data_IF_458026389292
#
_entry.id   IF_458026389292
#
_cell.length_a   1.000
_cell.length_b   1.000
_cell.length_c   1.000
_cell.angle_alpha   90.00
_cell.angle_beta   90.00
_cell.angle_gamma   90.00
#
_symmetry.space_group_name_H-M   'P 1'
#
loop_
_entity.id
_entity.type
_entity.pdbx_description
1 polymer ?
#
# COMPACT_ATOMS: atom_id res chain seq x y z
N UNK A 1 -36.58 -6.68 -6.09
CA UNK A 1 -36.05 -7.10 -6.43
C UNK A 1 -34.22 -6.14 -6.08
N UNK A 2 -33.82 -6.62 -5.37
CA UNK A 2 -33.02 -6.05 -4.41
C UNK A 2 -31.82 -5.92 -5.19
N UNK A 3 -31.61 -4.26 -5.81
CA UNK A 3 -29.81 -4.15 -5.95
C UNK A 3 -28.76 -3.75 -4.84
N UNK A 4 -28.57 -5.40 -5.16
CA UNK A 4 -27.34 -5.41 -4.81
C UNK A 4 -25.81 -4.51 -5.18
N UNK A 5 -26.49 -3.33 -4.48
CA UNK A 5 -24.56 -2.55 -4.85
C UNK A 5 -23.87 -3.47 -4.32
N UNK A 6 -23.01 -4.20 -4.91
CA UNK A 6 -21.59 -4.29 -5.24
C UNK A 6 -20.81 -3.09 -4.61
N UNK A 7 -20.61 -2.63 -2.70
CA UNK A 7 -19.86 -1.54 -2.62
C UNK A 7 -18.24 -2.43 -3.31
N UNK A 8 -18.16 -1.54 -4.49
CA UNK A 8 -17.14 -1.56 -5.55
C UNK A 8 -15.77 -2.03 -4.43
N UNK A 9 -14.97 -3.14 -4.66
CA UNK A 9 -13.98 -3.58 -3.58
C UNK A 9 -13.09 -2.63 -3.73
N UNK A 10 -12.64 -1.47 -5.18
CA UNK A 10 -11.50 -0.67 -5.44
C UNK A 10 -11.36 0.68 -3.96
N UNK A 11 -12.25 0.41 -3.11
CA UNK A 11 -12.25 1.64 -1.96
C UNK A 11 -11.54 0.59 -0.67
N UNK A 12 -11.14 -0.58 -0.74
CA UNK A 12 -11.04 -1.36 0.95
C UNK A 12 -9.75 -1.07 1.00
N UNK A 13 -8.34 -1.07 0.17
CA UNK A 13 -7.24 -0.98 0.83
C UNK A 13 -6.69 0.17 1.36
N UNK A 14 -7.14 1.56 0.85
CA UNK A 14 -6.61 2.79 0.87
C UNK A 14 -8.29 3.37 0.93
N UNK A 15 -8.62 3.76 2.53
CA UNK A 15 -10.17 4.86 2.14
C UNK A 15 -9.62 5.79 1.41
N UNK A 16 -10.92 6.58 0.26
CA UNK A 16 -10.51 7.54 0.01
C UNK A 16 -10.05 9.28 0.48
N UNK A 17 -10.50 9.17 2.08
CA UNK A 17 -9.91 10.20 2.59
C UNK A 17 -8.62 9.95 3.05
N UNK A 18 -8.06 8.39 3.23
CA UNK A 18 -6.39 8.58 3.41
C UNK A 18 -5.66 8.95 2.63
N UNK A 19 -6.20 8.47 1.24
CA UNK A 19 -6.53 8.82 -0.07
C UNK A 19 -5.04 10.14 -0.09
N UNK A 20 -6.43 10.96 -0.12
CA UNK A 20 -6.46 12.43 -0.32
C UNK A 20 -5.66 13.48 0.88
N UNK A 21 -4.62 12.70 1.81
CA UNK A 21 -3.83 12.95 2.59
C UNK A 21 -2.34 12.32 2.09
N UNK A 22 -2.33 11.54 1.20
CA UNK A 22 -0.74 10.97 0.71
C UNK A 22 -0.02 12.23 -0.13
N UNK A 23 1.17 12.29 -0.06
CA UNK A 23 2.14 12.45 -1.08
C UNK A 23 1.73 12.30 -2.45
N UNK A 24 2.02 12.90 -3.68
CA UNK A 24 1.46 12.61 -5.06
C UNK A 24 3.20 12.20 -5.42
N UNK A 25 3.33 11.28 -6.39
CA UNK A 25 4.27 10.95 -7.00
C UNK A 25 5.32 11.98 -6.74
N UNK A 26 6.51 11.70 -6.91
CA UNK A 26 7.45 12.65 -6.83
C UNK A 26 7.37 13.86 -5.49
N UNK A 27 6.43 14.24 -5.02
CA UNK A 27 6.28 15.11 -3.64
C UNK A 27 7.73 15.00 -2.70
N UNK A 28 8.38 13.35 -2.99
CA UNK A 28 8.78 13.06 -1.89
C UNK A 28 10.53 12.94 -2.54
N UNK A 29 10.53 13.07 -3.61
CA UNK A 29 11.82 12.80 -4.22
C UNK A 29 13.29 13.11 -3.48
N UNK A 30 13.27 14.14 -2.80
CA UNK A 30 14.43 14.71 -2.51
C UNK A 30 14.69 14.57 -1.38
N UNK A 31 13.27 13.99 -0.60
CA UNK A 31 13.58 13.59 1.29
C UNK A 31 13.98 12.52 1.44
N UNK A 32 15.43 12.64 2.26
CA UNK A 32 16.20 11.43 2.41
C UNK A 32 15.19 10.34 3.49
N UNK A 33 14.80 10.56 3.96
CA UNK A 33 13.95 9.73 4.71
C UNK A 33 12.14 9.61 4.65
N UNK A 34 12.04 9.75 3.19
CA UNK A 34 10.48 9.43 3.47
C UNK A 34 9.25 9.07 4.38
N UNK A 35 8.15 9.38 4.70
CA UNK A 35 7.42 8.95 5.61
C UNK A 35 6.62 7.71 4.82
N UNK A 36 6.60 6.59 5.39
CA UNK A 36 5.70 5.39 5.14
C UNK A 36 4.34 5.64 5.60
N UNK A 37 3.11 5.70 4.94
CA UNK A 37 2.13 6.30 5.41
C UNK A 37 1.26 4.99 5.50
N UNK A 38 1.38 3.92 4.62
CA UNK A 38 0.55 2.40 5.19
C UNK A 38 1.11 1.73 4.64
N UNK A 39 0.72 0.83 5.45
CA UNK A 39 1.29 -0.98 4.99
C UNK A 39 0.57 -1.66 4.54
N UNK A 40 0.47 -2.54 3.63
CA UNK A 40 -0.13 -3.77 3.29
C UNK A 40 0.43 -4.85 3.48
N UNK A 41 0.11 -5.87 3.43
CA UNK A 41 0.42 -7.07 3.73
C UNK A 41 -0.49 -8.27 2.97
N UNK A 42 -0.08 -9.60 2.94
CA UNK A 42 -0.53 -10.97 2.51
C UNK A 42 -0.26 -11.41 3.86
N UNK A 43 -1.94 -11.68 4.17
CA UNK A 43 -1.82 -12.57 5.47
C UNK A 43 -1.42 -14.28 5.52
N UNK A 44 -1.20 -14.70 4.83
CA UNK A 44 -1.11 -16.01 4.44
C UNK A 44 0.71 -16.00 3.45
N UNK A 45 1.22 -14.91 3.40
CA UNK A 45 2.42 -15.13 2.82
C UNK A 45 3.66 -14.18 3.30
N UNK A 46 4.50 -13.79 2.97
CA UNK A 46 5.35 -12.56 3.59
C UNK A 46 6.28 -11.43 2.62
N UNK A 47 4.90 -11.27 2.38
CA UNK A 47 4.69 -10.13 1.15
C UNK A 47 4.59 -8.68 2.29
N UNK A 48 5.11 -7.86 2.07
CA UNK A 48 4.40 -6.71 2.60
C UNK A 48 5.01 -5.39 1.73
N UNK A 49 3.73 -4.07 1.64
CA UNK A 49 4.38 -3.12 0.70
C UNK A 49 3.91 -1.90 1.37
N UNK A 50 4.88 -0.52 1.94
CA UNK A 50 5.24 0.09 2.71
C UNK A 50 4.69 1.31 1.43
N UNK A 51 3.85 2.30 1.56
CA UNK A 51 3.39 3.50 0.63
C UNK A 51 4.11 4.47 1.15
N UNK A 52 4.87 5.39 0.29
CA UNK A 52 4.96 6.69 0.56
C UNK A 52 4.70 7.79 -0.57
N UNK A 53 4.17 7.07 -1.43
CA UNK A 53 3.46 8.49 -2.16
C UNK A 53 2.73 7.21 -3.42
N UNK A 54 1.52 8.41 -3.59
CA UNK A 54 0.48 7.42 -4.78
C UNK A 54 -0.15 8.47 -5.52
N UNK A 55 -0.43 8.32 -6.65
CA UNK A 55 -0.98 8.91 -7.88
C UNK A 55 -2.53 8.72 -7.34
N UNK A 56 -2.82 10.15 -7.57
CA UNK A 56 -4.28 9.87 -7.49
C UNK A 56 -5.64 9.09 -8.95
N UNK A 57 -4.62 9.64 -9.57
CA UNK A 57 -5.27 9.34 -11.13
C UNK A 57 -5.42 8.00 -11.67
N UNK A 58 -4.09 7.08 -11.35
CA UNK A 58 -4.09 5.89 -12.12
C UNK A 58 -3.94 4.42 -11.07
N UNK A 59 -3.54 5.13 -9.54
CA UNK A 59 -3.10 3.80 -8.31
C UNK A 59 -1.84 4.25 -8.06
N UNK A 60 -1.44 4.57 -9.44
CA UNK A 60 0.37 4.06 -8.72
C UNK A 60 1.15 4.49 -7.48
N UNK A 61 1.63 4.02 -7.09
CA UNK A 61 2.00 4.17 -5.49
C UNK A 61 4.00 3.99 -5.96
N UNK A 62 4.40 4.58 -5.27
CA UNK A 62 5.81 4.46 -4.54
C UNK A 62 5.81 3.91 -3.10
N UNK A 63 7.45 3.32 -2.99
CA UNK A 63 7.27 2.81 -1.76
C UNK A 63 8.03 1.47 -1.71
N UNK A 64 8.25 1.24 -0.23
CA UNK A 64 8.88 -0.12 -0.11
C UNK A 64 8.47 -0.95 0.00
N UNK A 65 8.98 -2.26 -0.58
CA UNK A 65 8.25 -3.65 -1.13
C UNK A 65 9.41 -4.07 -0.25
N UNK A 66 8.87 -5.28 0.44
CA UNK A 66 9.26 -6.50 1.29
C UNK A 66 8.78 -8.03 0.72
N UNK A 67 9.66 -8.40 -0.17
CA UNK A 67 9.58 -9.98 -0.39
C UNK A 67 10.26 -10.92 -0.58
N UNK A 68 10.77 -11.78 -1.71
CA UNK A 68 12.30 -12.07 -1.86
C UNK A 68 13.49 -10.98 -1.55
N UNK A 69 13.26 -10.18 -2.12
CA UNK A 69 14.10 -8.77 -1.94
C UNK A 69 13.67 -7.94 -1.51
N UNK A 70 14.45 -7.00 -0.48
CA UNK A 70 13.51 -5.73 -0.20
C UNK A 70 14.22 -4.39 -0.85
N UNK A 71 12.83 -3.75 -1.71
CA UNK A 71 13.32 -2.73 -3.05
C UNK A 71 12.62 -1.35 -2.46
N UNK A 72 12.83 -0.86 -3.15
CA UNK A 72 11.96 1.19 -3.52
C UNK A 72 11.57 0.69 -4.84
N UNK A 73 10.10 1.00 -5.08
CA UNK A 73 9.49 0.30 -6.45
C UNK A 73 8.21 1.26 -6.79
N UNK A 74 7.64 0.98 -7.59
CA UNK A 74 6.40 1.04 -8.14
C UNK A 74 5.98 -0.36 -8.14
N UNK A 75 4.48 0.20 -7.84
CA UNK A 75 3.12 -0.74 -7.95
C UNK A 75 2.26 -0.34 -7.97
N UNK A 76 0.74 -0.86 -8.34
CA UNK A 76 -0.20 -0.44 -8.73
C UNK A 76 -1.21 -1.07 -7.66
N UNK A 77 -2.19 -0.43 -6.96
CA UNK A 77 -2.98 -0.48 -6.08
C UNK A 77 -4.26 -1.54 -6.58
N UNK A 78 -4.37 -1.59 -7.74
CA UNK A 78 -5.39 -2.42 -8.61
C UNK A 78 -4.98 -3.57 -8.63
N UNK A 79 -3.94 -3.92 -9.14
CA UNK A 79 -3.21 -4.99 -9.17
C UNK A 79 -2.52 -5.98 -7.62
N UNK A 80 -2.79 -5.19 -6.64
CA UNK A 80 -2.32 -5.38 -5.58
C UNK A 80 -3.97 -6.10 -4.90
N UNK A 81 -4.77 -5.68 -4.89
CA UNK A 81 -6.26 -6.14 -4.45
C UNK A 81 -6.70 -7.34 -6.11
N UNK A 82 -6.12 -7.50 -6.90
CA UNK A 82 -6.54 -8.39 -7.35
C UNK A 82 -5.69 -9.99 -6.92
N UNK A 83 -4.46 -9.74 -6.54
CA UNK A 83 -3.57 -10.61 -5.44
C UNK A 83 -4.09 -11.39 -4.57
N UNK A 84 -3.84 -13.04 -4.62
CA UNK A 84 -4.43 -13.85 -3.83
C UNK A 84 -3.22 -14.29 -3.01
N UNK A 85 -3.03 -14.27 -1.81
CA UNK A 85 -1.71 -15.27 -1.74
C UNK A 85 -1.75 -16.88 -1.87
N UNK A 86 -0.77 -17.84 -1.17
CA UNK A 86 -1.19 -19.60 -1.08
C UNK A 86 -2.09 -20.02 -0.67
N UNK A 87 -3.30 -19.38 0.22
CA UNK A 87 -4.38 -19.67 0.81
C UNK A 87 -5.33 -18.98 0.47
N UNK A 88 -5.13 -18.46 -0.44
CA UNK A 88 -6.64 -17.46 -1.23
C UNK A 88 -6.58 -16.54 -0.89
N UNK A 89 -5.97 -16.03 0.29
CA UNK A 89 -5.99 -14.66 1.07
C UNK A 89 -6.06 -13.89 0.29
N UNK A 90 -6.50 -12.49 0.52
CA UNK A 90 -6.06 -11.25 -0.12
C UNK A 90 -5.26 -9.92 0.86
N UNK A 91 -4.91 -9.01 -0.21
CA UNK A 91 -3.87 -8.51 0.78
C UNK A 91 -5.01 -7.64 1.42
N UNK A 92 -3.97 -7.30 3.45
CA UNK A 92 -5.14 -6.51 4.23
C UNK A 92 -4.57 -4.73 4.00
N UNK A 93 -4.60 -3.95 4.92
CA UNK A 93 -4.17 -2.89 5.34
C UNK A 93 -3.79 -2.89 6.55
N UNK A 94 -2.66 -2.78 7.33
CA UNK A 94 -2.57 -2.31 8.22
C UNK A 94 -3.31 -1.00 9.41
N UNK A 95 -4.01 -1.57 10.28
CA UNK A 95 -4.61 -0.69 10.76
C UNK A 95 -4.29 -0.08 11.52
N UNK A 96 -3.15 -0.78 12.18
CA UNK A 96 -2.41 -0.10 13.40
C UNK A 96 -0.88 0.35 12.91
N UNK A 97 -0.42 0.18 11.74
CA UNK A 97 0.70 0.96 11.24
C UNK A 97 0.51 2.45 11.56
N UNK A 98 1.33 3.13 12.10
CA UNK A 98 1.34 4.33 12.38
C UNK A 98 2.62 4.94 10.87
N UNK A 99 2.34 6.46 10.50
CA UNK A 99 3.20 6.89 9.41
C UNK A 99 4.40 6.56 10.17
N UNK A 100 5.45 6.06 9.83
CA UNK A 100 6.87 6.04 10.50
C UNK A 100 7.82 6.48 9.37
N UNK A 101 9.10 6.94 9.50
CA UNK A 101 9.89 6.96 8.82
C UNK A 101 10.63 6.11 7.78
N UNK A 102 10.93 5.34 6.78
CA UNK A 102 11.31 4.79 5.80
C UNK A 102 12.71 3.97 6.87
N UNK A 103 13.54 4.93 7.47
CA UNK A 103 14.43 4.49 7.91
C UNK A 103 14.20 3.24 9.06
N UNK A 104 13.70 3.72 9.92
CA UNK A 104 13.00 2.57 10.60
C UNK A 104 11.89 1.34 10.25
N UNK A 105 11.96 1.90 9.23
CA UNK A 105 10.76 0.39 8.52
C UNK A 105 11.76 -0.37 8.32
N UNK A 106 12.87 0.23 7.55
CA UNK A 106 13.75 -0.61 7.00
C UNK A 106 14.72 -1.85 8.00
N UNK A 107 14.52 -1.10 9.47
CA UNK A 107 15.19 -1.71 10.72
C UNK A 107 13.99 -3.40 11.23
N UNK A 108 13.03 -3.51 10.26
CA UNK A 108 11.84 -4.03 10.67
C UNK A 108 12.03 -5.73 9.84
N UNK A 109 13.00 -5.55 9.00
CA UNK A 109 13.05 -6.65 8.23
C UNK A 109 14.98 -6.88 7.67
#
# INVERSE_FOLDING_TARGET
>A
MIILRKVTKLQTLIPPKLLQTLPNIYDTENTKDPTCHIKLFTPDSNWTWYITEVSKEDFTCFGYVVGHESELGYFNLKELESIRGPLGLPIERDIHFTPTPLSEVKKLH
#
